data_IF_613503704137
#
_entry.id   IF_613503704137
#
_cell.length_a   1.000
_cell.length_b   1.000
_cell.length_c   1.000
_cell.angle_alpha   90.00
_cell.angle_beta   90.00
_cell.angle_gamma   90.00
#
_symmetry.space_group_name_H-M   'P 1'
#
loop_
_entity.id
_entity.type
_entity.pdbx_description
1 polymer ?
#
# COMPACT_ATOMS: atom_id res chain seq x y z
N UNK A 1 19.12 21.53 42.96
CA UNK A 1 17.70 21.92 42.30
C UNK A 1 16.42 21.65 42.61
N UNK A 2 15.86 22.59 43.31
CA UNK A 2 14.67 21.63 44.13
C UNK A 2 13.31 21.29 42.89
N UNK A 3 13.15 20.14 43.29
CA UNK A 3 12.24 19.14 42.11
C UNK A 3 10.84 19.47 42.35
N UNK A 4 10.30 20.01 43.50
CA UNK A 4 9.13 19.99 43.78
C UNK A 4 8.23 21.16 42.83
N UNK A 5 8.77 21.84 41.99
CA UNK A 5 7.94 22.64 41.42
C UNK A 5 7.82 22.06 40.09
N UNK A 6 7.70 20.29 39.59
CA UNK A 6 7.62 20.29 38.36
C UNK A 6 6.01 19.80 38.32
N UNK A 7 4.79 20.52 37.56
CA UNK A 7 3.13 20.19 37.57
C UNK A 7 2.84 19.24 37.35
N UNK A 8 1.98 18.53 38.23
CA UNK A 8 1.38 17.17 38.02
C UNK A 8 2.87 15.76 38.80
N UNK A 9 3.46 16.41 39.25
CA UNK A 9 4.55 15.15 39.52
C UNK A 9 3.86 14.85 41.05
N UNK A 10 3.99 13.82 41.58
CA UNK A 10 3.62 13.02 42.75
C UNK A 10 4.59 12.25 43.16
N UNK A 11 5.16 12.08 44.25
CA UNK A 11 5.96 11.03 45.45
C UNK A 11 5.02 10.39 46.10
N UNK A 12 5.36 9.60 45.92
CA UNK A 12 4.42 8.21 47.30
C UNK A 12 5.74 7.26 47.68
N UNK A 13 5.44 7.07 49.14
CA UNK A 13 6.21 6.21 49.54
C UNK A 13 6.22 4.78 49.90
N UNK A 14 6.82 3.79 49.08
CA UNK A 14 6.91 2.88 49.39
C UNK A 14 7.56 2.04 51.24
N UNK A 15 7.70 0.71 51.13
CA UNK A 15 8.13 0.18 52.10
C UNK A 15 9.34 -0.21 52.21
N UNK A 16 10.38 0.33 51.26
CA UNK A 16 12.00 1.20 51.38
C UNK A 16 12.43 1.72 50.58
N UNK A 17 11.49 2.49 49.30
CA UNK A 17 11.73 3.32 48.27
C UNK A 17 10.98 4.59 47.68
N UNK A 18 11.01 5.38 47.70
CA UNK A 18 10.47 6.34 46.84
C UNK A 18 10.08 6.15 45.62
N UNK A 19 8.66 6.51 44.92
CA UNK A 19 8.20 6.36 43.92
C UNK A 19 7.92 7.68 43.18
N UNK A 20 8.24 7.89 41.77
CA UNK A 20 7.77 8.94 41.54
C UNK A 20 6.74 8.92 40.38
N UNK A 21 6.06 9.50 40.07
CA UNK A 21 4.41 9.46 39.03
C UNK A 21 3.96 10.71 38.35
N UNK A 22 3.84 10.61 37.18
CA UNK A 22 3.16 11.73 36.65
C UNK A 22 1.41 11.29 36.84
N UNK A 23 0.98 12.70 37.38
CA UNK A 23 -0.32 12.23 37.63
C UNK A 23 -1.35 13.77 37.19
N UNK A 24 -1.97 13.36 36.54
CA UNK A 24 -3.10 13.60 35.25
C UNK A 24 -4.28 13.32 35.14
N UNK A 25 -5.33 14.12 35.11
CA UNK A 25 -6.56 13.70 34.65
C UNK A 25 -7.30 12.20 34.95
N UNK A 26 -6.73 11.95 36.93
CA UNK A 26 -6.69 10.68 37.08
C UNK A 26 -5.91 9.46 36.43
N UNK A 27 -5.22 9.86 35.58
CA UNK A 27 -4.12 8.57 34.98
C UNK A 27 -2.80 8.75 35.97
N UNK A 28 -2.78 7.93 35.80
CA UNK A 28 -0.57 7.73 36.52
C UNK A 28 -0.05 6.99 35.79
N UNK A 29 1.18 7.78 35.50
CA UNK A 29 2.33 7.25 34.63
C UNK A 29 3.60 7.11 35.89
N UNK A 30 4.56 5.72 35.72
CA UNK A 30 5.59 5.92 36.64
C UNK A 30 6.75 6.61 35.95
N UNK A 31 7.56 7.41 36.88
CA UNK A 31 8.53 8.44 36.81
C UNK A 31 9.47 7.51 37.04
N UNK A 32 11.06 7.58 36.61
CA UNK A 32 12.01 7.24 37.34
C UNK A 32 12.55 8.13 38.37
N UNK A 33 13.57 8.33 39.25
CA UNK A 33 13.53 9.33 39.97
C UNK A 33 14.41 10.61 39.60
N UNK A 34 13.93 12.17 40.10
CA UNK A 34 14.69 13.11 39.78
C UNK A 34 15.79 13.49 39.41
N UNK A 35 16.91 12.25 40.24
CA UNK A 35 18.20 12.28 39.91
C UNK A 35 18.87 11.40 38.77
N UNK A 36 17.64 10.57 38.24
CA UNK A 36 17.72 9.96 37.06
C UNK A 36 18.32 11.01 35.75
N UNK A 37 19.69 10.43 34.76
CA UNK A 37 19.56 11.44 33.91
C UNK A 37 18.22 11.27 32.37
N UNK A 38 17.82 10.31 32.53
CA UNK A 38 16.61 10.37 31.72
C UNK A 38 14.88 10.81 32.44
N UNK A 39 15.20 11.58 33.51
CA UNK A 39 13.96 11.58 34.55
C UNK A 39 13.39 13.04 33.04
N UNK A 40 13.80 14.13 32.80
CA UNK A 40 13.58 15.46 32.21
C UNK A 40 12.92 15.07 31.03
N UNK A 41 13.20 14.03 30.34
CA UNK A 41 12.78 13.05 29.13
C UNK A 41 11.52 12.50 28.99
N UNK A 42 11.67 11.36 30.59
CA UNK A 42 10.48 11.22 30.84
C UNK A 42 9.27 11.86 31.23
N UNK A 43 9.64 12.66 32.18
CA UNK A 43 8.63 14.01 32.82
C UNK A 43 8.03 14.35 31.25
N UNK A 44 9.01 15.06 30.64
CA UNK A 44 8.39 16.02 29.41
C UNK A 44 7.31 14.71 28.41
N UNK A 45 7.83 13.54 28.31
CA UNK A 45 6.88 12.32 27.66
C UNK A 45 5.46 12.13 28.50
N UNK A 46 5.50 12.28 29.60
CA UNK A 46 4.06 12.06 30.71
C UNK A 46 3.35 12.91 30.30
N UNK A 47 3.87 14.86 30.57
CA UNK A 47 3.26 15.58 30.50
C UNK A 47 2.55 16.26 29.05
N UNK A 48 3.00 15.50 27.89
CA UNK A 48 2.96 15.76 26.59
C UNK A 48 1.12 14.47 26.73
N UNK A 49 1.37 13.68 27.85
CA UNK A 49 -0.06 12.69 27.96
C UNK A 49 -0.11 11.37 27.13
N UNK A 50 1.03 10.47 27.80
CA UNK A 50 1.22 9.12 27.48
C UNK A 50 0.63 8.83 26.40
N UNK A 51 0.77 9.72 25.14
CA UNK A 51 0.66 9.01 24.08
C UNK A 51 2.15 8.93 23.40
N UNK A 52 2.69 7.35 23.33
CA UNK A 52 3.93 7.20 22.36
C UNK A 52 2.88 8.21 21.15
N UNK A 53 3.61 9.36 20.58
CA UNK A 53 3.10 9.63 19.16
C UNK A 53 2.47 8.60 18.58
N UNK A 54 0.90 8.43 18.39
CA UNK A 54 0.34 7.68 17.31
C UNK A 54 1.10 7.21 16.44
N UNK A 55 2.15 6.48 16.16
CA UNK A 55 3.08 6.53 14.71
C UNK A 55 2.37 7.15 13.83
N UNK A 56 3.16 8.08 13.05
CA UNK A 56 4.04 7.63 12.17
C UNK A 56 3.95 6.39 11.57
N UNK A 57 2.56 6.06 11.40
CA UNK A 57 2.16 5.07 10.35
C UNK A 57 2.07 5.33 8.75
N UNK A 58 3.06 5.82 8.11
CA UNK A 58 3.84 5.48 7.22
C UNK A 58 3.86 4.43 6.39
N UNK A 59 2.62 3.56 6.54
CA UNK A 59 2.80 2.37 6.04
C UNK A 59 2.03 1.90 4.86
N UNK A 60 2.48 0.84 4.17
CA UNK A 60 1.95 0.26 2.68
C UNK A 60 0.12 0.77 3.02
N UNK A 61 -0.23 0.18 4.15
CA UNK A 61 -1.69 0.04 4.46
C UNK A 61 -2.21 1.88 4.29
N UNK A 62 -1.98 2.48 4.91
CA UNK A 62 -2.25 4.22 4.96
C UNK A 62 -1.89 4.62 3.57
N UNK A 63 -0.46 4.67 2.68
CA UNK A 63 -0.61 5.21 1.41
C UNK A 63 -1.84 4.59 0.69
N UNK A 64 -1.83 3.38 0.54
CA UNK A 64 -3.06 2.30 -0.14
C UNK A 64 -4.27 3.10 -0.07
N UNK A 65 -4.71 3.25 1.27
CA UNK A 65 -5.84 4.13 1.58
C UNK A 65 -5.69 5.69 1.09
N UNK A 66 -4.72 6.11 0.91
CA UNK A 66 -5.29 7.73 0.75
C UNK A 66 -4.64 7.49 -0.50
N UNK A 67 -4.16 6.67 -1.02
CA UNK A 67 -4.30 6.69 -2.87
C UNK A 67 -5.76 6.26 -3.29
N UNK A 68 -6.62 5.58 -2.86
CA UNK A 68 -8.32 5.43 -2.82
C UNK A 68 -9.04 6.52 -2.67
N UNK A 69 -8.63 7.21 -1.63
CA UNK A 69 -9.43 8.90 -1.47
C UNK A 69 -8.62 9.67 -2.46
N UNK A 70 -7.40 9.56 -3.22
CA UNK A 70 -6.96 10.52 -4.20
C UNK A 70 -8.05 10.91 -5.27
N UNK A 71 -7.66 11.94 -5.87
CA UNK A 71 -8.55 12.14 -7.20
C UNK A 71 -7.66 11.26 -8.25
N UNK A 72 -6.44 10.89 -8.39
CA UNK A 72 -5.76 10.04 -9.37
C UNK A 72 -6.29 8.47 -9.24
N UNK A 73 -7.30 8.23 -8.34
CA UNK A 73 -7.85 7.01 -8.37
C UNK A 73 -9.44 7.40 -8.96
N UNK A 74 -9.97 8.33 -8.23
CA UNK A 74 -11.10 8.97 -8.68
C UNK A 74 -11.42 8.89 -10.14
N UNK A 75 -10.16 9.14 -11.04
CA UNK A 75 -10.45 9.86 -12.54
C UNK A 75 -10.34 8.05 -13.08
N UNK A 76 -9.70 7.54 -12.72
CA UNK A 76 -10.00 5.59 -13.52
C UNK A 76 -11.32 4.77 -13.45
N UNK A 77 -11.45 4.79 -14.59
CA UNK A 77 -12.15 3.98 -15.15
C UNK A 77 -12.33 2.75 -14.30
N UNK A 78 -13.91 2.18 -14.21
CA UNK A 78 -13.97 1.71 -13.72
C UNK A 78 -13.34 -0.07 -13.75
N UNK A 79 -13.19 -0.38 -14.60
CA UNK A 79 -12.38 -1.69 -15.39
C UNK A 79 -11.19 -1.21 -14.75
N UNK A 80 -10.40 -0.49 -15.09
CA UNK A 80 -9.01 -0.13 -14.12
C UNK A 80 -9.20 -0.10 -13.11
N UNK A 81 -10.17 0.30 -12.26
CA UNK A 81 -10.42 0.29 -10.74
C UNK A 81 -10.02 -1.03 -9.89
N UNK A 82 -11.01 -1.98 -10.55
CA UNK A 82 -11.19 -3.70 -10.58
C UNK A 82 -9.66 -4.16 -11.00
N UNK A 83 -8.99 -3.47 -11.85
CA UNK A 83 -7.95 -4.29 -11.93
C UNK A 83 -6.68 -4.11 -10.70
N UNK A 84 -6.78 -2.73 -10.56
CA UNK A 84 -5.35 -1.91 -9.41
C UNK A 84 -6.21 -2.64 -8.17
N UNK A 85 -7.02 -2.96 -8.31
CA UNK A 85 -7.72 -3.07 -6.87
C UNK A 85 -6.82 -4.72 -6.40
N UNK A 86 -7.00 -5.53 -7.53
CA UNK A 86 -6.24 -6.87 -7.51
C UNK A 86 -4.86 -6.94 -6.68
N UNK A 87 -4.16 -5.82 -7.47
CA UNK A 87 -2.74 -5.69 -6.78
C UNK A 87 -2.83 -4.54 -5.39
N UNK A 88 -3.48 -3.91 -5.28
CA UNK A 88 -3.98 -3.15 -3.90
C UNK A 88 -4.00 -4.18 -2.75
N UNK A 89 -5.16 -4.90 -3.30
CA UNK A 89 -4.95 -6.08 -1.88
C UNK A 89 -4.28 -7.19 -1.80
N UNK A 90 -3.09 -7.97 -3.09
CA UNK A 90 -2.20 -8.28 -2.68
C UNK A 90 -0.61 -7.54 -2.04
N UNK A 91 -0.73 -6.60 -2.04
CA UNK A 91 0.39 -5.34 -1.47
C UNK A 91 -0.41 -5.16 -0.02
N UNK A 92 -1.34 -5.50 0.17
CA UNK A 92 -1.85 -4.80 1.87
C UNK A 92 -1.39 -6.15 2.08
N UNK A 93 -1.69 -7.33 1.82
CA UNK A 93 -2.04 -8.59 2.37
C UNK A 93 -0.29 -8.88 2.45
N UNK A 94 0.61 -8.33 1.31
CA UNK A 94 1.66 -8.84 1.33
C UNK A 94 2.63 -8.45 2.19
N UNK A 95 2.76 -6.75 2.03
CA UNK A 95 3.63 -5.86 3.17
C UNK A 95 3.22 -4.52 3.66
N UNK A 96 2.04 -5.13 3.77
CA UNK A 96 0.52 -3.26 4.10
C UNK A 96 1.46 -3.11 5.31
N UNK A 97 1.95 -3.61 6.05
CA UNK A 97 2.15 -2.85 7.57
C UNK A 97 4.20 -2.94 7.37
N UNK A 98 4.47 -2.86 6.57
CA UNK A 98 5.83 -2.00 5.84
C UNK A 98 5.64 -0.84 5.40
N UNK A 99 6.80 -0.02 5.51
CA UNK A 99 6.74 1.54 5.30
C UNK A 99 7.49 1.38 3.83
N UNK A 100 7.30 2.42 3.05
CA UNK A 100 7.67 2.59 1.60
C UNK A 100 8.91 2.98 1.49
N UNK A 101 9.59 4.17 2.88
CA UNK A 101 11.03 4.16 3.23
C UNK A 101 12.02 3.05 2.79
N UNK A 102 11.59 2.01 3.71
CA UNK A 102 12.22 0.58 3.35
C UNK A 102 12.64 -0.23 2.37
N UNK A 103 11.58 0.12 1.73
CA UNK A 103 10.94 -0.86 0.05
C UNK A 103 12.41 0.08 -1.21
N UNK A 104 12.90 -1.03 -1.16
CA UNK A 104 13.94 -1.12 -2.61
C UNK A 104 13.72 -1.23 -3.70
N UNK A 105 14.30 -1.01 -4.78
CA UNK A 105 13.84 -2.03 -6.04
C UNK A 105 14.29 -3.00 -6.12
N UNK A 106 15.11 -3.80 -5.71
CA UNK A 106 15.41 -5.42 -5.37
C UNK A 106 13.99 -6.05 -5.13
N UNK A 107 13.29 -5.75 -3.94
CA UNK A 107 12.54 -5.73 -3.42
C UNK A 107 10.71 -6.25 -4.31
N UNK A 108 11.03 -5.18 -5.12
CA UNK A 108 9.65 -4.87 -6.34
C UNK A 108 10.13 -5.90 -7.54
N UNK A 109 11.72 -6.34 -7.93
CA UNK A 109 11.92 -7.19 -8.70
C UNK A 109 11.74 -8.60 -7.95
N UNK A 110 11.95 -9.03 -7.16
CA UNK A 110 11.64 -9.71 -6.29
C UNK A 110 9.78 -9.93 -6.46
N UNK A 111 8.85 -9.21 -5.69
CA UNK A 111 7.79 -9.58 -6.20
C UNK A 111 7.12 -10.07 -7.20
N UNK A 112 7.90 -9.14 -8.63
CA UNK A 112 7.45 -9.54 -10.22
C UNK A 112 8.06 -10.86 -10.40
N UNK A 113 9.17 -11.64 -9.86
CA UNK A 113 9.01 -12.59 -9.77
C UNK A 113 8.48 -13.85 -9.63
N UNK A 114 8.50 -13.61 -8.11
CA UNK A 114 7.21 -14.75 -7.65
C UNK A 114 5.86 -14.69 -8.07
N UNK A 115 6.00 -13.53 -8.82
CA UNK A 115 4.57 -13.98 -9.50
C UNK A 115 4.19 -13.94 -10.95
N UNK A 116 5.85 -14.37 -11.30
CA UNK A 116 5.95 -14.27 -12.95
C UNK A 116 5.05 -15.68 -13.16
N UNK A 117 4.35 -16.78 -12.46
CA UNK A 117 3.70 -17.57 -13.42
C UNK A 117 2.12 -17.37 -13.56
N UNK A 118 1.96 -15.79 -13.40
CA UNK A 118 1.10 -15.00 -13.92
C UNK A 118 1.66 -13.70 -14.49
N UNK A 119 2.03 -13.82 -15.52
CA UNK A 119 2.85 -12.51 -16.39
C UNK A 119 2.28 -11.25 -16.19
N UNK A 120 0.79 -10.96 -16.86
CA UNK A 120 0.18 -9.80 -16.81
C UNK A 120 0.12 -8.95 -15.34
N UNK A 121 0.23 -9.98 -14.34
CA UNK A 121 -0.02 -9.97 -12.94
C UNK A 121 1.34 -9.71 -12.16
N UNK A 122 2.36 -9.66 -12.49
CA UNK A 122 3.13 -9.52 -12.50
C UNK A 122 3.70 -8.27 -12.92
N UNK A 123 3.72 -7.92 -14.14
CA UNK A 123 3.96 -6.61 -14.91
C UNK A 123 3.36 -5.69 -14.39
N UNK A 124 1.71 -5.78 -13.47
CA UNK A 124 1.29 -5.01 -13.22
C UNK A 124 1.01 -4.56 -11.68
N UNK A 125 2.08 -5.27 -11.15
CA UNK A 125 2.62 -5.24 -9.60
C UNK A 125 3.49 -4.09 -9.72
N UNK A 126 4.51 -4.33 -10.81
CA UNK A 126 5.65 -2.99 -11.25
C UNK A 126 4.42 -1.65 -11.39
N UNK A 127 3.76 -1.59 -12.35
CA UNK A 127 3.07 -0.90 -12.70
C UNK A 127 2.13 0.36 -11.63
N UNK A 128 1.09 -0.66 -10.78
CA UNK A 128 0.28 -0.28 -9.79
C UNK A 128 1.50 0.44 -8.41
N UNK A 129 2.56 -0.33 -7.98
CA UNK A 129 3.35 -0.37 -7.18
C UNK A 129 3.96 1.52 -7.72
N UNK A 130 4.72 1.55 -8.86
CA UNK A 130 5.28 2.80 -9.19
C UNK A 130 4.15 3.91 -9.17
N UNK A 131 2.84 3.69 -9.47
CA UNK A 131 1.94 4.69 -9.06
C UNK A 131 1.98 5.34 -7.60
N UNK A 132 1.89 4.04 -6.57
CA UNK A 132 1.82 4.26 -5.02
C UNK A 132 2.88 4.56 -4.87
N UNK A 133 4.07 4.45 -5.28
CA UNK A 133 5.45 5.79 -4.83
C UNK A 133 5.44 6.78 -4.89
N UNK A 134 4.82 7.10 -6.58
CA UNK A 134 4.86 8.83 -6.59
C UNK A 134 3.86 9.17 -5.68
N UNK A 135 3.03 8.72 -5.34
CA UNK A 135 2.01 9.07 -4.30
C UNK A 135 2.58 9.23 -2.71
N UNK A 136 3.55 8.65 -2.51
CA UNK A 136 4.24 8.16 -1.61
C UNK A 136 5.77 9.62 -1.64
N UNK A 137 6.08 10.12 -2.74
CA UNK A 137 6.77 11.27 -2.81
C UNK A 137 5.95 12.61 -3.04
N UNK A 138 4.64 12.37 -3.16
CA UNK A 138 3.89 13.58 -3.42
C UNK A 138 3.57 13.69 -1.88
N UNK A 139 3.39 12.89 -1.15
CA UNK A 139 3.09 13.13 0.38
C UNK A 139 4.71 13.35 1.05
N UNK A 140 5.53 13.54 0.42
CA UNK A 140 6.69 13.80 1.41
C UNK A 140 7.55 12.46 1.71
N UNK A 141 6.80 11.45 1.79
CA UNK A 141 7.52 9.88 2.32
C UNK A 141 9.17 9.60 1.95
N UNK A 142 9.06 9.52 0.69
CA UNK A 142 10.26 9.30 -0.12
C UNK A 142 10.47 10.06 -1.01
N UNK A 143 11.80 10.33 -1.42
CA UNK A 143 12.59 10.96 -2.51
C UNK A 143 12.95 10.64 -3.82
N UNK A 144 12.37 8.81 -3.56
CA UNK A 144 12.78 8.16 -4.93
C UNK A 144 12.10 7.70 -5.29
N UNK A 145 11.14 6.95 -6.41
CA UNK A 145 10.39 5.72 -6.36
C UNK A 145 11.36 4.33 -7.03
N UNK A 146 11.56 3.30 -6.32
CA UNK A 146 12.26 1.87 -6.17
C UNK A 146 11.69 1.40 -7.24
N UNK A 147 10.45 1.63 -8.27
CA UNK A 147 9.68 0.62 -8.84
C UNK A 147 10.05 1.53 -10.11
N UNK A 148 10.78 2.88 -10.60
CA UNK A 148 10.28 3.50 -11.92
C UNK A 148 11.87 2.51 -12.70
N UNK A 149 10.99 2.29 -14.02
CA UNK A 149 12.06 1.91 -14.71
C UNK A 149 12.47 0.54 -14.81
N UNK A 150 12.08 0.19 -13.63
CA UNK A 150 11.77 -1.79 -14.08
C UNK A 150 11.72 -2.47 -15.36
N UNK A 151 12.11 -3.18 -15.90
CA UNK A 151 11.64 -4.20 -16.98
C UNK A 151 10.91 -5.07 -16.48
N UNK A 152 9.81 -4.88 -17.69
CA UNK A 152 8.54 -5.80 -17.42
C UNK A 152 8.69 -6.71 -17.95
N UNK A 153 8.00 -7.93 -17.59
CA UNK A 153 8.09 -9.15 -18.24
C UNK A 153 7.73 -9.24 -19.55
N UNK A 154 8.04 -10.32 -20.63
CA UNK A 154 7.40 -10.01 -22.07
C UNK A 154 7.01 -11.39 -22.57
N UNK A 155 6.16 -11.56 -23.03
CA UNK A 155 5.49 -12.75 -23.64
C UNK A 155 6.23 -14.00 -24.32
N UNK A 156 6.30 -15.51 -23.99
CA UNK A 156 7.06 -15.61 -24.40
C UNK A 156 6.40 -16.26 -25.73
N UNK A 157 4.93 -16.11 -25.95
CA UNK A 157 4.04 -16.80 -26.78
C UNK A 157 4.01 -15.25 -27.75
N UNK A 158 4.39 -15.86 -28.85
CA UNK A 158 3.92 -15.32 -30.10
C UNK A 158 2.36 -14.99 -29.75
N UNK A 159 1.71 -14.11 -30.25
CA UNK A 159 0.32 -13.85 -29.70
C UNK A 159 -0.43 -14.92 -29.53
N UNK A 160 -0.90 -15.31 -28.26
CA UNK A 160 -2.14 -16.32 -27.79
C UNK A 160 -3.32 -16.34 -28.50
N UNK A 161 -4.03 -15.45 -29.29
CA UNK A 161 -4.60 -14.66 -30.09
C UNK A 161 -4.09 -14.82 -31.82
N UNK A 162 -4.27 -15.96 -32.64
CA UNK A 162 -3.91 -15.90 -33.83
C UNK A 162 -4.84 -15.66 -34.73
N UNK A 163 -5.02 -14.84 -35.99
CA UNK A 163 -6.17 -14.45 -36.66
C UNK A 163 -7.02 -15.83 -37.29
N UNK A 164 -8.63 -16.25 -36.95
CA UNK A 164 -9.23 -16.87 -37.83
C UNK A 164 -8.63 -17.55 -39.19
N UNK A 165 -8.32 -18.92 -39.09
CA UNK A 165 -8.22 -19.62 -40.43
C UNK A 165 -9.37 -19.12 -41.33
N UNK A 166 -9.22 -19.04 -42.47
CA UNK A 166 -10.60 -18.83 -43.34
C UNK A 166 -11.52 -20.07 -43.30
N UNK A 167 -10.81 -21.40 -42.76
CA UNK A 167 -11.63 -22.86 -42.94
C UNK A 167 -12.47 -22.90 -41.61
N UNK A 168 -11.87 -21.69 -40.75
CA UNK A 168 -12.85 -21.61 -39.15
C UNK A 168 -14.21 -20.39 -39.25
N UNK A 169 -13.95 -19.81 -39.88
CA UNK A 169 -15.07 -18.53 -41.14
C UNK A 169 -15.47 -19.60 -42.07
N UNK A 170 -15.16 -20.51 -42.35
CA UNK A 170 -16.23 -20.86 -43.58
C UNK A 170 -17.52 -21.86 -42.97
N UNK A 171 -16.73 -22.39 -41.70
CA UNK A 171 -17.25 -23.46 -40.99
C UNK A 171 -18.09 -22.85 -39.90
N UNK A 172 -18.00 -21.76 -39.10
CA UNK A 172 -19.22 -20.79 -38.72
C UNK A 172 -20.03 -20.11 -39.58
N UNK A 173 -19.61 -19.73 -40.62
CA UNK A 173 -20.75 -19.25 -41.75
C UNK A 173 -21.63 -20.46 -42.33
N UNK A 174 -21.38 -22.01 -42.14
CA UNK A 174 -22.36 -22.63 -42.53
C UNK A 174 -23.14 -23.29 -41.13
N UNK A 175 -22.76 -23.10 -40.17
CA UNK A 175 -23.68 -23.55 -38.90
C UNK A 175 -24.39 -22.28 -38.26
N UNK A 176 -23.98 -20.90 -38.96
CA UNK A 176 -24.62 -20.29 -38.60
C UNK A 176 -25.47 -19.44 -39.84
N UNK A 177 -26.34 -19.73 -40.14
CA UNK A 177 -27.32 -19.36 -40.81
C UNK A 177 -27.93 -18.00 -41.33
N UNK A 178 -28.20 -17.38 -42.74
CA UNK A 178 -28.32 -16.08 -42.70
C UNK A 178 -29.58 -15.78 -41.93
N UNK A 179 -30.02 -14.80 -41.23
CA UNK A 179 -31.07 -13.84 -40.29
C UNK A 179 -30.98 -14.89 -39.70
N UNK A 180 -29.71 -15.50 -38.51
CA UNK A 180 -29.63 -16.02 -36.67
C UNK A 180 -28.68 -14.83 -36.48
N UNK A 181 -29.01 -14.56 -35.75
CA UNK A 181 -28.40 -13.40 -34.55
C UNK A 181 -26.77 -13.72 -34.24
N UNK A 182 -26.33 -14.93 -34.33
CA UNK A 182 -24.78 -15.28 -34.39
C UNK A 182 -24.00 -15.00 -35.68
N UNK A 183 -24.48 -14.94 -37.18
CA UNK A 183 -24.60 -14.62 -38.21
C UNK A 183 -24.55 -13.05 -38.69
N UNK A 184 -25.52 -12.32 -38.33
CA UNK A 184 -25.53 -11.35 -38.13
C UNK A 184 -24.40 -10.45 -37.60
N UNK A 185 -24.02 -10.84 -35.89
CA UNK A 185 -22.93 -10.41 -34.84
C UNK A 185 -21.77 -10.48 -35.68
N UNK A 186 -21.29 -11.91 -36.37
CA UNK A 186 -20.23 -12.32 -36.91
C UNK A 186 -19.82 -11.29 -37.99
N UNK A 187 -20.89 -10.97 -39.14
CA UNK A 187 -20.76 -10.18 -40.28
C UNK A 187 -20.25 -8.41 -39.81
N UNK A 188 -21.35 -8.26 -38.48
CA UNK A 188 -20.65 -7.14 -37.94
C UNK A 188 -19.54 -6.75 -37.54
N UNK A 189 -19.15 -7.52 -36.73
CA UNK A 189 -17.50 -7.80 -36.06
C UNK A 189 -16.27 -7.95 -37.04
N UNK A 190 -16.57 -8.18 -38.12
CA UNK A 190 -15.91 -8.60 -39.41
C UNK A 190 -16.10 -6.80 -40.41
N UNK A 191 -17.20 -6.51 -40.25
CA UNK A 191 -17.35 -5.78 -41.26
C UNK A 191 -17.10 -4.45 -40.49
N UNK A 192 -17.44 -3.82 -39.57
CA UNK A 192 -17.10 -2.98 -38.68
C UNK A 192 -15.86 -2.53 -38.12
N UNK A 193 -15.06 -3.37 -37.59
CA UNK A 193 -13.67 -3.78 -36.86
C UNK A 193 -13.88 -3.25 -35.31
#
# INVERSE_FOLDING_TARGET
MNHGDLPFLRRRAGRSKFYWYFERDGKRTALPPPDAPDFLQQYVLAKRGGHKPKGNDRTFKRLIQEYRASHRWQRLAFRSKVDYDKVLVWAEDTFGDLRPENMERRHVIRAQAENAARMRFANYIVQVLSVLFELAIDLGWITHNPAKGIRLLKSKSDSMHRPWPDAMIDAFTEAAPFGSVPRTVFELAIGTG
#
